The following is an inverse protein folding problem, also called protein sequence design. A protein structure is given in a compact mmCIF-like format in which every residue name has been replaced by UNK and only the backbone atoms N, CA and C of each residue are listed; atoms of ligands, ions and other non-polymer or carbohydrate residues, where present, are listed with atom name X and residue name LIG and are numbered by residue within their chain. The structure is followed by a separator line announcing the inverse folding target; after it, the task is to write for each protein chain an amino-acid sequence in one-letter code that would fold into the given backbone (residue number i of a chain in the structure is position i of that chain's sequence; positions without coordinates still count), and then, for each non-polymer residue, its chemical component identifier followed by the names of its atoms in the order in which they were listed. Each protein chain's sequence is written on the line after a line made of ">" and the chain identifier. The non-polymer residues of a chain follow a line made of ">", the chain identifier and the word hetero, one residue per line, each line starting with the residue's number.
data_IF_875624839361
#
_entry.id   IF_875624839361
#
_cell.length_a   1.000
_cell.length_b   1.000
_cell.length_c   1.000
_cell.angle_alpha   90.00
_cell.angle_beta   90.00
_cell.angle_gamma   90.00
#
_symmetry.space_group_name_H-M   'P 1'
#
loop_
_entity.id
_entity.type
_entity.pdbx_description
1 polymer ?
#
# COMPACT_ATOMS: atom_id res chain seq x y z
N UNK A 1 -16.98 -4.05 -1.56
CA UNK A 1 -16.03 -5.07 -2.66
C UNK A 1 -14.40 -4.29 -1.92
N UNK A 2 -14.46 -3.36 -1.75
CA UNK A 2 -13.06 -2.69 -1.01
C UNK A 2 -12.54 -3.37 0.33
N UNK A 3 -13.70 -3.16 0.84
CA UNK A 3 -13.48 -3.67 2.46
C UNK A 3 -13.03 -5.57 2.73
N UNK A 4 -13.63 -6.03 2.06
CA UNK A 4 -13.70 -7.55 1.86
C UNK A 4 -11.95 -7.84 1.46
N UNK A 5 -11.24 -6.73 0.80
CA UNK A 5 -10.05 -6.68 0.25
C UNK A 5 -9.02 -6.52 1.60
N UNK A 6 -9.74 -5.43 2.11
CA UNK A 6 -8.50 -4.47 3.13
C UNK A 6 -8.59 -5.50 4.14
N UNK A 7 -9.59 -6.12 4.46
CA UNK A 7 -8.51 -7.12 5.76
C UNK A 7 -8.24 -8.56 5.37
N UNK A 8 -8.65 -8.96 4.13
CA UNK A 8 -7.20 -9.75 3.18
C UNK A 8 -6.09 -9.51 3.32
N UNK A 9 -6.15 -7.93 3.15
CA UNK A 9 -4.37 -7.18 3.14
C UNK A 9 -4.06 -7.45 4.92
N UNK A 10 -4.67 -6.80 5.57
CA UNK A 10 -4.42 -7.15 7.11
C UNK A 10 -4.37 -8.16 7.55
N UNK A 11 -5.05 -9.49 7.50
CA UNK A 11 -4.30 -10.79 7.55
C UNK A 11 -3.15 -11.08 6.75
N UNK A 12 -3.23 -10.39 6.11
CA UNK A 12 -1.61 -10.89 4.81
C UNK A 12 -0.70 -10.17 5.77
N UNK A 13 -0.41 -9.09 6.39
CA UNK A 13 0.63 -8.13 6.84
C UNK A 13 -0.46 -7.66 8.27
N UNK A 14 -0.66 -8.46 8.79
CA UNK A 14 -0.92 -8.42 10.50
C UNK A 14 0.07 -7.07 10.84
N UNK A 15 0.92 -6.79 11.34
CA UNK A 15 2.06 -5.92 11.58
C UNK A 15 1.50 -4.76 11.36
N UNK A 16 1.03 -4.83 9.97
CA UNK A 16 0.61 -3.15 9.29
C UNK A 16 -0.50 -3.00 9.50
N UNK A 17 -1.26 -3.68 10.04
CA UNK A 17 -2.97 -3.04 10.15
C UNK A 17 -3.12 -2.05 10.82
N UNK A 18 -2.53 -1.38 11.41
CA UNK A 18 -3.15 0.51 11.73
C UNK A 18 -2.58 0.88 10.78
N UNK A 19 -1.25 1.13 9.78
CA UNK A 19 -1.22 1.73 8.93
C UNK A 19 -2.26 1.42 7.75
N UNK A 20 -2.19 0.79 7.40
CA UNK A 20 -3.64 0.20 6.46
C UNK A 20 -4.68 0.61 6.51
N UNK A 21 -5.32 0.46 7.89
CA UNK A 21 -6.39 1.41 8.41
C UNK A 21 -6.18 2.84 8.21
N UNK A 22 -5.30 3.60 8.91
CA UNK A 22 -5.20 5.05 8.44
C UNK A 22 -5.29 5.28 7.16
N UNK A 23 -4.30 4.67 6.19
CA UNK A 23 -4.03 5.07 5.03
C UNK A 23 -4.85 4.75 3.57
N UNK A 24 -5.86 3.88 4.28
CA UNK A 24 -7.38 3.75 3.53
C UNK A 24 -8.26 4.53 3.97
N UNK A 25 -8.17 4.92 5.11
CA UNK A 25 -9.01 6.28 5.45
C UNK A 25 -8.44 7.86 4.81
N UNK A 26 -7.11 8.01 5.38
CA UNK A 26 -6.70 9.05 4.70
C UNK A 26 -6.13 9.60 3.54
N UNK A 27 -5.75 9.04 2.90
CA UNK A 27 -5.33 8.83 1.60
C UNK A 27 -5.92 7.93 -0.07
N UNK A 28 -6.62 8.80 -0.40
CA UNK A 28 -7.48 8.34 -1.47
C UNK A 28 -6.67 7.40 -2.49
N UNK A 29 -5.31 8.25 -2.81
CA UNK A 29 -4.44 7.21 -3.80
C UNK A 29 -4.14 5.98 -3.13
N UNK A 30 -4.13 5.60 -2.20
CA UNK A 30 -3.97 4.41 -1.21
C UNK A 30 -5.39 3.49 -1.88
N UNK A 31 -6.39 3.99 -1.26
CA UNK A 31 -7.91 3.39 -1.27
C UNK A 31 -7.80 2.96 -3.37
N UNK A 32 -7.31 3.77 -4.00
CA UNK A 32 -7.52 3.42 -5.56
C UNK A 32 -6.38 2.36 -5.83
N UNK A 33 -5.00 1.95 -5.21
CA UNK A 33 -4.48 1.28 -5.03
C UNK A 33 -4.88 -0.42 -4.46
N UNK A 34 -5.39 -0.50 -3.33
CA UNK A 34 -6.50 -0.92 -2.85
C UNK A 34 -7.23 -1.45 -3.18
N UNK A 35 -7.85 -1.01 -4.45
CA UNK A 35 -9.03 -1.32 -5.19
C UNK A 35 -8.77 -1.91 -6.35
N UNK A 36 -7.43 -1.41 -7.07
CA UNK A 36 -7.15 -2.41 -8.35
C UNK A 36 -6.53 -3.35 -7.71
N UNK A 37 -5.66 -3.56 -6.63
CA UNK A 37 -5.27 -4.95 -6.22
C UNK A 37 -6.38 -6.00 -5.93
N UNK A 38 -7.59 -5.20 -5.55
CA UNK A 38 -8.80 -6.22 -5.17
C UNK A 38 -9.21 -6.39 -6.52
N UNK A 39 -8.92 -5.93 -7.57
CA UNK A 39 -9.75 -6.29 -9.10
C UNK A 39 -8.63 -7.13 -9.21
N UNK A 40 -7.35 -7.40 -9.21
CA UNK A 40 -6.19 -7.89 -9.99
C UNK A 40 -6.29 -9.57 -9.08
N UNK A 41 -6.38 -9.83 -7.82
CA UNK A 41 -6.82 -10.84 -6.97
C UNK A 41 -8.19 -12.10 -7.16
N UNK A 42 -9.06 -10.99 -7.50
CA UNK A 42 -10.10 -11.37 -8.66
C UNK A 42 -10.18 -12.06 -9.51
N UNK A 43 -9.59 -11.67 -10.95
CA UNK A 43 -9.09 -11.77 -11.89
C UNK A 43 -7.92 -12.89 -11.67
N UNK A 44 -6.99 -13.03 -10.73
CA UNK A 44 -6.04 -13.90 -10.49
C UNK A 44 -7.17 -14.91 -10.49
N UNK A 45 -8.26 -15.03 -9.48
CA UNK A 45 -8.96 -16.64 -9.38
C UNK A 45 -9.34 -16.71 -10.41
N UNK A 46 -9.71 -16.20 -11.32
CA UNK A 46 -10.46 -16.25 -12.88
C UNK A 46 -9.51 -17.10 -14.00
N UNK A 47 -8.08 -16.21 -13.60
CA UNK A 47 -7.23 -17.35 -14.49
C UNK A 47 -6.49 -17.94 -13.94
N UNK A 48 -6.84 -18.80 -12.84
CA UNK A 48 -6.31 -20.44 -12.58
C UNK A 48 -7.07 -21.47 -13.68
N UNK A 49 -8.15 -20.68 -14.11
CA UNK A 49 -8.43 -21.49 -15.31
C UNK A 49 -8.43 -21.41 -16.58
N UNK A 50 -7.32 -20.25 -16.89
CA UNK A 50 -6.94 -19.45 -18.13
C UNK A 50 -5.42 -19.82 -18.39
N UNK A 51 -4.79 -21.06 -18.06
CA UNK A 51 -3.06 -21.29 -17.96
C UNK A 51 -2.46 -20.66 -18.92
N UNK A 52 -3.00 -20.21 -20.05
CA UNK A 52 -2.24 -19.55 -21.16
C UNK A 52 -1.75 -18.25 -21.18
N UNK A 53 -2.59 -17.40 -20.41
CA UNK A 53 -2.45 -16.33 -19.98
C UNK A 53 -1.81 -16.03 -18.20
N UNK A 54 -1.87 -16.66 -17.55
CA UNK A 54 -1.32 -16.68 -16.40
C UNK A 54 -0.10 -16.54 -15.66
N UNK A 55 0.93 -16.69 -16.67
CA UNK A 55 2.62 -15.62 -16.55
C UNK A 55 2.27 -14.97 -16.81
N UNK A 56 1.57 -14.01 -17.78
CA UNK A 56 1.45 -12.12 -18.34
C UNK A 56 0.61 -11.81 -17.31
N UNK A 57 -0.21 -12.15 -16.02
CA UNK A 57 -0.59 -11.31 -15.72
C UNK A 57 -0.24 -11.68 -13.99
N UNK A 58 0.58 -12.85 -13.46
CA UNK A 58 1.36 -12.97 -12.39
C UNK A 58 2.47 -11.95 -12.59
N UNK A 59 3.04 -11.65 -13.77
CA UNK A 59 4.33 -10.16 -13.66
C UNK A 59 3.33 -9.08 -13.17
N UNK A 60 2.48 -9.02 -13.76
CA UNK A 60 1.30 -7.55 -13.34
C UNK A 60 1.31 -7.69 -11.71
N UNK A 61 0.47 -8.76 -11.50
CA UNK A 61 0.49 -8.41 -10.02
C UNK A 61 1.68 -8.23 -8.79
N UNK A 62 3.05 -9.19 -9.67
CA UNK A 62 4.00 -9.27 -9.09
C UNK A 62 4.51 -7.67 -9.03
N UNK A 63 4.83 -7.10 -9.95
CA UNK A 63 4.72 -5.27 -10.16
C UNK A 63 4.27 -4.92 -9.57
N UNK A 64 2.66 -4.62 -9.07
CA UNK A 64 1.73 -4.35 -8.86
C UNK A 64 1.61 -4.51 -6.82
N UNK A 65 2.83 -5.18 -6.61
CA UNK A 65 2.84 -5.81 -5.22
C UNK A 65 4.63 -5.22 -5.02
N UNK A 66 4.95 -5.51 -6.01
CA UNK A 66 6.48 -4.63 -5.48
C UNK A 66 6.00 -2.93 -5.31
N UNK A 67 5.17 -2.21 -6.29
CA UNK A 67 4.96 -0.48 -6.18
C UNK A 67 4.25 -0.44 -4.78
N UNK A 68 3.45 -1.24 -4.39
CA UNK A 68 2.75 -1.25 -3.24
C UNK A 68 3.60 -0.95 -2.00
N UNK A 69 4.79 -1.95 -2.15
CA UNK A 69 5.50 -1.98 -1.00
C UNK A 69 6.36 -0.75 -0.89
N UNK A 70 6.51 -0.63 -2.09
CA UNK A 70 7.94 0.95 -2.67
C UNK A 70 6.81 1.77 -1.93
N UNK A 71 5.49 2.37 -1.79
CA UNK A 71 4.63 2.84 -1.13
C UNK A 71 4.99 3.38 0.05
N UNK A 72 4.64 2.31 0.26
CA UNK A 72 4.26 2.26 1.93
C UNK A 72 6.20 2.32 3.06
N UNK A 73 7.11 2.26 1.84
CA UNK A 73 8.84 2.81 2.80
C UNK A 73 8.64 3.74 2.34
N UNK A 74 8.37 4.07 1.23
CA UNK A 74 8.54 5.56 1.31
C UNK A 74 7.66 6.56 1.97
N UNK A 75 6.45 6.25 2.28
CA UNK A 75 5.56 6.62 3.03
C UNK A 75 5.89 6.82 4.79
N UNK A 76 6.64 5.76 4.91
CA UNK A 76 6.94 5.46 6.04
C UNK A 76 8.05 6.24 6.43
N UNK A 77 9.11 6.47 5.32
CA UNK A 77 10.43 7.11 5.93
C UNK A 77 10.06 8.44 5.73
N UNK A 78 9.03 8.88 5.13
CA UNK A 78 8.50 10.34 4.83
C UNK A 78 8.40 10.73 6.32
N UNK A 79 7.04 9.69 6.87
CA UNK A 79 6.42 9.97 8.17
C UNK A 79 7.89 10.05 9.19
N UNK A 80 9.00 9.22 9.36
CA UNK A 80 10.17 9.24 9.99
C UNK A 80 11.17 10.40 10.34
N UNK A 81 11.03 10.81 8.81
CA UNK A 81 11.86 12.06 8.36
C UNK A 81 11.07 13.73 8.87
N UNK A 82 9.64 13.73 8.98
CA UNK A 82 9.31 14.82 9.20
C UNK A 82 9.23 15.02 10.97
N UNK A 83 9.40 14.64 11.61
CA UNK A 83 9.72 15.27 13.17
C UNK A 83 11.04 15.72 13.12
N UNK A 84 12.21 15.46 12.59
CA UNK A 84 13.38 15.87 12.40
C UNK A 84 13.37 17.38 12.04
N UNK A 85 12.73 17.85 10.90
CA UNK A 85 12.92 18.79 10.31
C UNK A 85 11.97 19.72 11.37
N UNK A 86 11.08 19.58 12.01
CA UNK A 86 10.36 20.80 12.99
C UNK A 86 11.18 21.09 14.09
N UNK A 87 12.07 20.40 14.77
CA UNK A 87 12.99 21.03 16.13
C UNK A 87 14.07 21.74 15.81
N UNK A 88 14.29 21.75 14.46
CA UNK A 88 15.94 22.55 14.03
C UNK A 88 15.55 23.96 13.51
N UNK A 89 14.26 24.38 13.51
CA UNK A 89 14.29 25.75 12.65
C UNK A 89 13.10 26.85 13.90
N UNK A 90 13.00 26.32 15.51
CA UNK A 90 12.65 26.77 16.26
C UNK A 90 13.99 27.41 17.21
N UNK A 91 14.99 26.77 17.46
CA UNK A 91 16.25 27.29 17.85
C UNK A 91 16.93 28.32 17.72
N UNK A 92 16.76 29.23 16.89
CA UNK A 92 17.25 30.17 16.10
C UNK A 92 16.60 31.90 16.42
N UNK A 93 16.14 31.52 17.48
CA UNK A 93 16.38 32.59 18.04
C UNK A 93 16.47 33.12 19.73
N UNK A 94 17.41 33.35 20.07
CA UNK A 94 17.36 34.65 20.53
C UNK A 94 19.12 35.02 20.84
N UNK A 95 18.86 36.08 21.65
CA UNK A 95 19.77 36.95 21.79
C UNK A 95 20.57 38.10 20.87
#
# INVERSE_FOLDING_TARGET
>A
MADAYLQKLIWRFPRLEHSILALHRDDPDFRSICEELAIADTARERWKDLPERADEYEKIFERLQDEFLDHLDRKMRAAFVEPFKQRMKDDGRNT
#
